data_IF_622000851283
#
_entry.id   IF_622000851283
#
_cell.length_a   1.000
_cell.length_b   1.000
_cell.length_c   1.000
_cell.angle_alpha   90.00
_cell.angle_beta   90.00
_cell.angle_gamma   90.00
#
_symmetry.space_group_name_H-M   'P 1'
#
loop_
_entity.id
_entity.type
_entity.pdbx_description
1 polymer ?
#
# COMPACT_ATOMS: atom_id res chain seq x y z
N UNK A 1 -9.01 10.26 -89.70
CA UNK A 1 -9.12 9.39 -88.13
C UNK A 1 -8.48 10.33 -87.40
N UNK A 2 -9.42 10.88 -86.32
CA UNK A 2 -8.70 11.87 -85.50
C UNK A 2 -8.98 11.69 -84.32
N UNK A 3 -7.84 12.59 -83.30
CA UNK A 3 -7.40 11.95 -81.77
C UNK A 3 -8.52 12.73 -81.48
N UNK A 4 -8.67 11.98 -80.20
CA UNK A 4 -8.73 12.88 -78.44
C UNK A 4 -8.07 11.64 -77.34
N UNK A 5 -7.05 11.96 -77.12
CA UNK A 5 -6.19 11.53 -75.81
C UNK A 5 -5.77 12.95 -75.06
N UNK A 6 -7.28 13.05 -74.35
CA UNK A 6 -7.22 14.66 -73.65
C UNK A 6 -7.81 14.04 -72.30
N UNK A 7 -8.65 13.53 -72.41
CA UNK A 7 -9.82 13.78 -71.08
C UNK A 7 -9.13 12.42 -70.12
N UNK A 8 -8.50 11.82 -69.92
CA UNK A 8 -7.82 11.14 -68.90
C UNK A 8 -6.90 11.14 -68.23
N UNK A 9 -5.86 11.40 -68.78
CA UNK A 9 -4.54 12.56 -68.04
C UNK A 9 -5.17 14.05 -67.00
N UNK A 10 -5.91 14.68 -67.54
CA UNK A 10 -6.33 15.41 -66.44
C UNK A 10 -7.43 15.36 -65.05
N UNK A 11 -8.04 14.47 -65.41
CA UNK A 11 -8.76 13.72 -64.60
C UNK A 11 -8.09 13.17 -62.95
N UNK A 12 -6.93 12.50 -63.80
CA UNK A 12 -5.71 12.18 -62.44
C UNK A 12 -5.22 13.01 -61.61
N UNK A 13 -4.48 13.88 -62.23
CA UNK A 13 -3.69 14.84 -61.95
C UNK A 13 -4.40 16.27 -61.04
N UNK A 14 -6.28 16.03 -61.27
CA UNK A 14 -6.97 16.90 -60.26
C UNK A 14 -6.94 16.63 -58.81
N UNK A 15 -6.96 15.10 -58.75
CA UNK A 15 -7.35 14.07 -57.45
C UNK A 15 -5.96 13.83 -57.06
N UNK A 16 -4.57 14.03 -57.56
CA UNK A 16 -3.85 14.13 -57.16
C UNK A 16 -3.37 15.34 -56.33
N UNK A 17 -3.94 16.33 -56.91
CA UNK A 17 -3.33 17.80 -56.52
C UNK A 17 -4.43 18.13 -55.04
N UNK A 18 -5.31 17.68 -55.52
CA UNK A 18 -6.43 17.54 -53.69
C UNK A 18 -6.22 16.53 -53.02
N UNK A 19 -5.57 15.82 -52.87
CA UNK A 19 -4.67 14.68 -52.14
C UNK A 19 -4.16 15.36 -51.45
N UNK A 20 -2.45 16.47 -52.29
CA UNK A 20 -1.51 17.14 -51.97
C UNK A 20 -2.02 18.07 -50.73
N UNK A 21 -2.94 18.70 -51.64
CA UNK A 21 -3.46 19.90 -50.54
C UNK A 21 -4.28 19.95 -49.50
N UNK A 22 -5.04 18.32 -49.10
CA UNK A 22 -5.79 18.33 -48.05
C UNK A 22 -4.51 17.69 -47.19
N UNK A 23 -3.47 17.31 -47.90
CA UNK A 23 -2.18 16.57 -46.61
C UNK A 23 -1.37 17.58 -46.01
N UNK A 24 -1.46 18.77 -47.13
CA UNK A 24 -0.33 20.36 -46.65
C UNK A 24 -1.73 20.34 -45.41
N UNK A 25 -2.73 20.78 -45.33
CA UNK A 25 -3.62 21.50 -44.44
C UNK A 25 -3.81 20.86 -43.19
N UNK A 26 -3.16 19.67 -43.38
CA UNK A 26 -3.05 18.43 -42.00
C UNK A 26 -1.83 18.66 -41.47
N UNK A 27 -1.10 19.06 -41.98
CA UNK A 27 0.37 18.95 -41.66
C UNK A 27 0.48 20.64 -41.02
N UNK A 28 -0.23 21.73 -41.53
CA UNK A 28 -0.17 23.11 -41.20
C UNK A 28 -1.22 23.01 -39.67
N UNK A 29 -2.14 22.56 -40.09
CA UNK A 29 -2.83 22.29 -38.82
C UNK A 29 -2.02 21.46 -37.93
N UNK A 30 -1.49 20.25 -37.82
CA UNK A 30 -0.75 19.42 -36.72
C UNK A 30 -0.02 20.46 -36.37
N UNK A 31 1.22 21.43 -36.79
CA UNK A 31 2.17 22.12 -36.12
C UNK A 31 1.58 23.53 -35.43
N UNK A 32 0.44 24.06 -35.99
CA UNK A 32 -0.09 24.99 -35.62
C UNK A 32 -1.29 24.68 -34.16
N UNK A 33 -1.60 23.19 -34.17
CA UNK A 33 -2.30 23.04 -32.53
C UNK A 33 -1.41 22.58 -31.77
N UNK A 34 0.25 21.64 -32.34
CA UNK A 34 1.05 21.39 -31.48
C UNK A 34 1.58 22.53 -30.64
N UNK A 35 1.87 23.80 -31.79
CA UNK A 35 2.61 25.59 -31.18
C UNK A 35 1.53 26.10 -30.44
N UNK A 36 0.80 26.28 -30.65
CA UNK A 36 -0.31 26.45 -29.67
C UNK A 36 -0.18 26.18 -28.06
N UNK A 37 0.02 24.76 -27.92
CA UNK A 37 -0.01 23.37 -27.12
C UNK A 37 0.95 23.90 -25.88
N UNK A 38 1.98 24.05 -27.04
CA UNK A 38 3.62 24.48 -26.54
C UNK A 38 3.86 25.69 -26.19
N UNK A 39 2.79 26.83 -26.84
CA UNK A 39 2.88 28.19 -26.40
C UNK A 39 2.18 28.34 -25.58
N UNK A 40 1.26 27.88 -24.95
CA UNK A 40 0.49 27.77 -23.92
C UNK A 40 0.96 27.40 -22.60
N UNK A 41 1.60 26.06 -22.53
CA UNK A 41 2.04 25.14 -21.40
C UNK A 41 3.48 25.87 -21.35
N UNK A 42 4.25 27.12 -21.78
CA UNK A 42 5.44 28.03 -21.99
C UNK A 42 5.39 28.87 -21.18
N UNK A 43 4.52 29.82 -22.17
CA UNK A 43 3.51 30.92 -21.00
C UNK A 43 2.43 30.66 -20.02
N UNK A 44 1.39 30.18 -20.00
CA UNK A 44 0.81 30.10 -18.92
C UNK A 44 1.16 28.91 -17.53
N UNK A 45 2.25 28.78 -17.39
CA UNK A 45 3.12 28.21 -16.65
C UNK A 45 3.34 28.70 -15.34
N UNK A 46 3.35 30.27 -15.31
CA UNK A 46 3.73 31.65 -14.41
C UNK A 46 2.37 31.72 -13.40
N UNK A 47 1.21 32.19 -14.11
CA UNK A 47 0.04 32.72 -14.01
C UNK A 47 -0.96 31.76 -12.87
N UNK A 48 -0.16 30.04 -12.91
CA UNK A 48 -1.13 28.88 -12.02
C UNK A 48 -0.64 29.29 -10.62
N UNK A 49 0.58 29.64 -9.93
CA UNK A 49 1.70 29.56 -9.11
C UNK A 49 0.67 31.06 -7.84
N UNK A 50 -0.47 32.02 -8.66
CA UNK A 50 -0.73 32.79 -7.62
C UNK A 50 -2.18 33.28 -8.08
N UNK A 51 -3.08 32.81 -7.88
CA UNK A 51 -4.34 33.45 -8.45
C UNK A 51 -5.70 32.00 -7.84
N UNK A 52 -5.89 32.52 -6.14
CA UNK A 52 -7.51 31.91 -5.93
C UNK A 52 -7.88 30.08 -6.54
N UNK A 53 -8.45 29.94 -4.89
CA UNK A 53 -9.94 30.44 -4.51
C UNK A 53 -11.06 30.08 -5.04
N UNK A 54 -11.66 29.14 -4.69
CA UNK A 54 -13.01 28.55 -5.68
C UNK A 54 -13.90 29.55 -4.84
N UNK A 55 -14.38 30.03 -5.83
CA UNK A 55 -15.62 30.95 -5.61
C UNK A 55 -16.70 29.84 -7.11
N UNK A 56 -18.15 29.70 -6.60
CA UNK A 56 -18.74 28.89 -7.00
C UNK A 56 -19.93 29.46 -7.99
N UNK A 57 -20.40 28.78 -9.01
CA UNK A 57 -21.88 28.47 -9.82
C UNK A 57 -21.97 29.36 -10.64
N UNK A 58 -22.60 29.38 -11.59
CA UNK A 58 -23.67 27.92 -12.31
C UNK A 58 -24.10 28.06 -13.67
N UNK A 59 -24.94 27.09 -13.89
CA UNK A 59 -25.75 27.06 -15.29
C UNK A 59 -26.32 25.81 -15.43
N UNK A 60 -27.75 25.39 -14.97
CA UNK A 60 -29.25 25.97 -15.64
C UNK A 60 -29.15 25.26 -16.93
N UNK A 61 -30.18 23.87 -16.51
CA UNK A 61 -30.99 23.50 -17.44
C UNK A 61 -32.20 22.79 -16.48
N UNK A 62 -33.36 23.08 -16.23
CA UNK A 62 -34.48 22.65 -15.72
C UNK A 62 -35.28 21.51 -16.60
N UNK A 63 -35.17 20.43 -16.07
CA UNK A 63 -36.50 19.93 -16.37
C UNK A 63 -37.54 19.15 -15.33
N UNK A 64 -38.78 19.03 -15.09
CA UNK A 64 -39.48 18.61 -14.13
C UNK A 64 -40.77 17.50 -13.86
N UNK A 65 -40.51 16.54 -12.78
CA UNK A 65 -41.62 15.17 -12.87
C UNK A 65 -42.38 14.84 -13.64
N UNK A 66 -42.41 13.90 -13.14
CA UNK A 66 -43.17 12.41 -12.76
C UNK A 66 -42.86 11.44 -12.41
N UNK A 67 -43.08 10.94 -11.30
CA UNK A 67 -43.67 9.41 -10.63
C UNK A 67 -43.64 7.96 -11.77
N UNK A 68 -42.84 7.48 -12.14
CA UNK A 68 -42.80 5.94 -12.06
C UNK A 68 -41.82 4.86 -11.78
N UNK A 69 -41.65 4.14 -10.77
CA UNK A 69 -40.53 2.47 -10.78
C UNK A 69 -39.79 2.08 -11.53
N UNK A 70 -39.21 1.17 -10.92
CA UNK A 70 -38.23 -0.08 -11.49
C UNK A 70 -36.88 0.50 -11.73
N UNK A 71 -36.12 -0.64 -10.96
CA UNK A 71 -34.76 -1.12 -10.46
C UNK A 71 -33.84 -0.96 -12.37
N UNK A 72 -32.28 -0.31 -11.73
CA UNK A 72 -31.29 -0.61 -12.37
C UNK A 72 -29.94 -0.20 -11.74
N UNK A 73 -29.20 -0.91 -10.91
CA UNK A 73 -28.33 0.01 -10.05
C UNK A 73 -27.06 -0.40 -11.19
N UNK A 74 -26.40 0.66 -11.91
CA UNK A 74 -25.46 0.73 -12.95
C UNK A 74 -24.06 0.63 -11.83
N UNK A 75 -23.53 -0.56 -12.30
CA UNK A 75 -21.76 -1.12 -12.06
C UNK A 75 -21.17 -0.01 -12.40
N UNK A 76 -20.79 0.74 -11.46
CA UNK A 76 -19.51 1.48 -12.32
C UNK A 76 -18.13 0.24 -12.06
N UNK A 77 -17.89 -0.10 -12.66
CA UNK A 77 -16.31 -0.54 -13.16
C UNK A 77 -15.68 0.09 -13.63
N UNK A 78 -14.48 0.57 -12.72
CA UNK A 78 -13.80 1.18 -13.11
C UNK A 78 -12.37 -0.01 -12.71
N UNK A 79 -11.77 -0.51 -14.09
CA UNK A 79 -10.79 -1.34 -14.18
C UNK A 79 -9.45 -0.60 -14.15
N UNK A 80 -8.69 -1.40 -13.12
CA UNK A 80 -7.17 -0.95 -13.12
C UNK A 80 -6.25 -2.30 -13.24
N UNK A 81 -5.87 -3.02 -14.53
CA UNK A 81 -5.19 -4.03 -13.91
C UNK A 81 -4.25 -3.71 -13.29
N UNK A 82 -3.71 -4.38 -12.56
CA UNK A 82 -2.40 -4.23 -11.39
C UNK A 82 -1.48 -5.61 -12.42
N UNK A 83 -0.28 -4.64 -13.41
CA UNK A 83 0.62 -5.50 -13.52
C UNK A 83 1.43 -6.25 -12.22
N UNK A 84 1.61 -7.66 -11.70
CA UNK A 84 2.09 -7.90 -11.33
C UNK A 84 3.04 -8.76 -12.03
N UNK A 85 4.10 -9.35 -11.84
CA UNK A 85 5.52 -9.91 -12.17
C UNK A 85 6.66 -9.32 -12.94
N UNK A 86 7.94 -9.55 -12.59
CA UNK A 86 8.59 -9.59 -13.03
C UNK A 86 9.70 -8.20 -13.56
N UNK A 87 9.87 -7.63 -12.69
CA UNK A 87 11.27 -6.90 -12.35
C UNK A 87 12.02 -7.40 -11.03
N UNK A 88 12.84 -7.71 -11.16
CA UNK A 88 13.76 -8.08 -9.62
C UNK A 88 15.03 -6.54 -10.20
N UNK A 89 15.04 -6.47 -9.32
CA UNK A 89 16.81 -5.71 -8.83
C UNK A 89 17.57 -4.82 -10.13
N UNK A 90 17.91 -3.29 -9.47
CA UNK A 90 19.02 -3.05 -9.84
C UNK A 90 18.90 -1.25 -9.24
N UNK A 91 19.59 -1.20 -8.11
CA UNK A 91 21.30 -0.27 -8.19
C UNK A 91 21.00 0.88 -8.95
N UNK A 92 20.74 1.76 -7.97
CA UNK A 92 20.61 3.37 -7.60
C UNK A 92 21.62 3.78 -9.29
N UNK A 93 22.79 3.40 -9.54
CA UNK A 93 23.82 3.70 -10.51
C UNK A 93 23.35 3.80 -11.90
N UNK A 94 22.20 2.85 -12.16
CA UNK A 94 22.11 2.44 -13.84
C UNK A 94 21.16 3.18 -13.86
N UNK A 95 20.05 4.30 -13.33
CA UNK A 95 19.36 4.60 -13.67
C UNK A 95 19.40 5.96 -13.91
N UNK A 96 20.65 6.33 -13.80
CA UNK A 96 21.66 7.62 -14.34
C UNK A 96 21.78 7.99 -15.15
N UNK A 97 22.08 6.83 -16.20
CA UNK A 97 23.02 6.57 -17.56
C UNK A 97 21.78 6.76 -18.69
N UNK A 98 20.89 6.54 -18.29
CA UNK A 98 19.50 6.29 -19.39
C UNK A 98 18.81 7.57 -19.73
N UNK A 99 18.95 8.88 -18.59
CA UNK A 99 18.74 9.70 -18.98
C UNK A 99 20.31 11.05 -19.48
N UNK A 100 20.39 11.57 -20.51
CA UNK A 100 21.63 12.61 -21.27
C UNK A 100 21.75 13.26 -20.06
N UNK A 101 21.81 13.44 -18.62
CA UNK A 101 22.65 14.55 -17.98
C UNK A 101 24.26 13.99 -17.68
N UNK A 102 24.92 15.28 -17.59
CA UNK A 102 26.17 15.19 -17.61
C UNK A 102 26.43 14.74 -16.39
N UNK A 103 27.54 13.46 -15.77
CA UNK A 103 27.97 13.14 -14.19
C UNK A 103 28.24 14.70 -13.67
N UNK A 104 28.07 14.78 -12.54
CA UNK A 104 28.67 15.85 -11.92
C UNK A 104 30.12 15.55 -11.45
N UNK A 105 30.91 15.97 -11.39
CA UNK A 105 32.46 16.32 -11.28
C UNK A 105 32.21 15.87 -9.24
N UNK A 106 33.00 14.70 -9.45
CA UNK A 106 33.94 14.83 -7.72
C UNK A 106 34.46 15.84 -7.34
N UNK A 107 33.84 16.18 -6.17
CA UNK A 107 34.39 17.05 -4.79
C UNK A 107 35.23 16.77 -4.19
N UNK A 108 36.68 17.15 -3.27
CA UNK A 108 37.54 16.82 -2.77
C UNK A 108 36.67 16.09 -1.15
N UNK A 109 37.40 15.35 -0.20
CA UNK A 109 37.15 15.17 0.75
C UNK A 109 36.96 16.05 1.89
N UNK A 110 36.46 16.99 2.67
CA UNK A 110 36.78 17.84 3.68
C UNK A 110 36.41 17.21 4.76
N UNK A 111 37.47 16.74 5.59
CA UNK A 111 37.41 16.48 6.99
C UNK A 111 36.22 17.67 7.81
N UNK A 112 35.66 17.82 8.57
CA UNK A 112 34.61 18.73 9.28
C UNK A 112 34.06 17.51 10.24
N UNK A 113 34.64 16.78 11.44
CA UNK A 113 33.70 16.90 12.45
C UNK A 113 33.44 17.93 13.20
N UNK A 114 32.14 18.38 13.02
CA UNK A 114 31.21 19.02 13.99
C UNK A 114 30.62 18.08 14.47
N UNK A 115 30.33 17.93 16.11
CA UNK A 115 29.64 16.94 17.23
C UNK A 115 28.56 17.39 16.77
N UNK A 116 27.02 16.43 16.13
CA UNK A 116 25.81 16.89 16.19
C UNK A 116 25.84 16.27 17.74
N UNK A 117 25.33 17.34 18.22
CA UNK A 117 24.55 17.58 19.91
C UNK A 117 23.31 16.54 19.88
N UNK A 118 23.78 15.31 20.10
CA UNK A 118 22.89 14.82 20.35
C UNK A 118 22.74 14.48 21.66
N UNK A 119 21.87 15.39 22.27
CA UNK A 119 20.95 15.59 23.60
C UNK A 119 20.69 14.01 23.96
N UNK A 120 22.10 13.43 24.91
CA UNK A 120 21.32 12.21 25.28
C UNK A 120 20.25 12.22 26.35
N UNK A 121 19.22 11.90 25.77
CA UNK A 121 17.90 12.27 26.90
C UNK A 121 18.40 11.05 27.82
N UNK A 122 17.91 11.43 29.10
CA UNK A 122 18.34 10.43 30.38
C UNK A 122 16.64 9.36 30.28
N UNK A 123 16.90 8.05 30.07
CA UNK A 123 15.20 7.35 29.82
C UNK A 123 14.51 7.35 31.19
N UNK A 124 15.47 7.82 32.06
CA UNK A 124 14.76 7.53 33.68
C UNK A 124 14.02 9.04 34.00
N UNK A 125 14.20 9.81 33.06
CA UNK A 125 13.09 10.63 33.22
C UNK A 125 11.65 10.94 32.71
N UNK A 126 11.87 9.63 31.55
CA UNK A 126 10.62 9.79 30.36
C UNK A 126 9.58 8.82 31.17
N UNK A 127 8.26 8.99 30.64
CA UNK A 127 7.17 8.08 30.98
C UNK A 127 7.36 6.74 31.16
N UNK A 128 6.59 6.18 32.28
CA UNK A 128 6.85 4.47 32.24
C UNK A 128 6.77 3.92 31.54
N UNK A 129 6.71 2.52 31.57
CA UNK A 129 6.03 1.51 30.79
C UNK A 129 4.41 1.99 31.23
N UNK A 130 3.37 2.06 30.38
CA UNK A 130 2.15 1.76 30.54
C UNK A 130 1.50 0.43 31.03
N UNK A 131 1.05 0.47 32.20
CA UNK A 131 0.78 -1.40 32.76
C UNK A 131 -0.50 -1.50 32.61
N UNK A 132 -1.39 -0.74 32.62
CA UNK A 132 -2.79 -0.76 32.18
C UNK A 132 -2.69 -0.71 31.04
N UNK A 133 -1.89 -0.68 29.37
CA UNK A 133 -2.36 -0.87 28.46
C UNK A 133 -2.12 -2.18 27.69
N UNK A 134 -3.25 -2.59 26.67
CA UNK A 134 -3.24 -3.81 26.53
C UNK A 134 -2.08 -3.59 25.22
N UNK A 135 -1.48 -4.98 25.12
CA UNK A 135 -0.62 -5.04 24.23
C UNK A 135 -1.09 -5.54 23.07
N UNK A 136 -1.17 -5.08 21.22
CA UNK A 136 -1.83 -4.67 20.37
C UNK A 136 -1.41 -5.54 19.22
N UNK A 137 -1.89 -6.06 18.30
CA UNK A 137 -0.76 -6.82 17.60
C UNK A 137 -2.36 -6.40 16.02
N UNK A 138 -3.06 -5.43 16.40
CA UNK A 138 -3.62 -5.78 14.90
C UNK A 138 -5.32 -4.59 15.09
N UNK A 139 -4.95 -3.43 15.75
CA UNK A 139 -5.61 -2.14 15.69
C UNK A 139 -5.54 -1.12 15.90
N UNK A 140 -5.93 0.26 14.69
CA UNK A 140 -5.65 1.35 14.50
C UNK A 140 -5.69 1.99 16.58
N UNK A 141 -4.52 2.34 16.45
CA UNK A 141 -4.37 3.94 17.76
C UNK A 141 -3.90 4.97 17.17
N UNK A 142 -3.70 5.90 18.11
CA UNK A 142 -3.40 7.20 17.56
C UNK A 142 -2.08 7.31 17.91
N UNK A 143 -1.37 8.61 17.77
CA UNK A 143 0.02 9.21 18.51
C UNK A 143 -0.75 10.97 18.73
N UNK A 144 -0.67 10.48 19.98
CA UNK A 144 -0.99 12.23 20.28
C UNK A 144 0.21 13.21 19.91
N UNK A 145 -0.77 14.45 20.06
CA UNK A 145 0.10 15.35 20.18
C UNK A 145 0.67 15.87 18.92
N UNK A 146 0.07 15.27 17.58
CA UNK A 146 0.58 15.46 16.47
C UNK A 146 -0.52 16.40 16.05
N UNK A 147 0.36 17.55 14.86
CA UNK A 147 -0.35 18.37 13.97
C UNK A 147 -1.82 17.79 13.05
N UNK A 148 -1.30 16.77 12.60
CA UNK A 148 -2.08 15.80 11.95
C UNK A 148 -2.35 14.83 12.32
N UNK A 149 -3.58 13.93 11.34
CA UNK A 149 -3.66 12.66 11.77
C UNK A 149 -3.16 11.30 11.87
N UNK A 150 -2.33 10.90 13.03
CA UNK A 150 -1.25 9.77 12.44
C UNK A 150 -1.83 8.41 13.68
N UNK A 151 -2.06 7.14 12.62
CA UNK A 151 -2.11 6.15 13.83
C UNK A 151 -1.61 5.43 13.36
N UNK A 152 -0.74 4.37 14.20
CA UNK A 152 -0.42 3.39 13.90
C UNK A 152 -0.93 2.07 14.24
N UNK A 153 -0.85 0.88 13.75
CA UNK A 153 -1.98 -0.67 13.58
C UNK A 153 -0.65 -1.89 14.52
N UNK A 154 0.33 -1.99 13.77
CA UNK A 154 1.00 -3.10 13.88
C UNK A 154 2.55 -2.97 14.09
N UNK A 155 3.60 -3.80 14.57
CA UNK A 155 4.91 -3.92 14.50
C UNK A 155 5.19 -4.87 14.41
N UNK A 156 6.36 -4.82 13.53
CA UNK A 156 7.22 -6.09 13.22
C UNK A 156 8.65 -5.98 12.88
N UNK A 157 9.01 -7.00 13.41
CA UNK A 157 10.60 -7.11 13.56
C UNK A 157 11.14 -7.71 12.07
N UNK A 158 11.94 -6.77 11.70
CA UNK A 158 12.39 -6.72 10.58
C UNK A 158 14.27 -7.01 10.31
N UNK A 159 15.10 -7.50 9.42
CA UNK A 159 16.31 -7.83 9.91
C UNK A 159 17.00 -8.31 8.08
N UNK A 160 16.05 -8.01 7.29
CA UNK A 160 16.42 -8.71 6.32
C UNK A 160 16.97 -6.99 5.33
N UNK A 161 17.89 -7.87 4.89
CA UNK A 161 19.15 -7.21 4.21
C UNK A 161 20.14 -6.60 5.00
N UNK A 162 20.04 -7.02 6.28
CA UNK A 162 21.00 -6.85 7.47
C UNK A 162 20.63 -5.35 8.04
N UNK A 163 19.31 -4.91 7.72
CA UNK A 163 18.63 -3.83 9.06
C UNK A 163 18.11 -4.24 9.87
N UNK A 164 18.24 -4.08 10.74
CA UNK A 164 17.53 -4.26 12.17
C UNK A 164 16.63 -2.87 12.73
N UNK A 165 15.45 -3.44 11.96
CA UNK A 165 14.37 -2.33 12.54
C UNK A 165 13.05 -2.89 12.72
N UNK A 166 13.00 -2.28 13.82
CA UNK A 166 11.24 -2.11 13.96
C UNK A 166 10.58 -1.36 13.24
N UNK A 167 9.84 -2.53 12.23
CA UNK A 167 8.63 -1.65 10.99
C UNK A 167 7.69 -1.39 11.79
N UNK A 168 6.58 -0.56 11.96
CA UNK A 168 5.47 0.03 12.09
C UNK A 168 4.33 0.16 11.01
N UNK A 169 3.59 -0.52 10.64
CA UNK A 169 1.79 0.01 10.07
C UNK A 169 1.31 1.38 10.31
N UNK A 170 1.62 1.90 9.44
CA UNK A 170 0.64 3.54 9.94
C UNK A 170 0.49 4.45 9.04
N UNK A 171 -0.42 5.36 9.18
CA UNK A 171 -1.10 6.07 8.05
C UNK A 171 -1.10 7.46 8.89
N UNK A 172 -0.29 8.60 7.62
CA UNK A 172 -0.57 9.61 8.57
C UNK A 172 -0.35 10.71 7.00
N UNK A 173 -0.24 11.67 7.34
CA UNK A 173 -0.35 13.17 6.24
C UNK A 173 0.99 12.69 5.08
N UNK A 174 0.24 12.70 3.85
CA UNK A 174 1.16 12.26 2.79
C UNK A 174 2.66 13.07 1.98
N UNK A 175 2.61 14.33 2.86
CA UNK A 175 3.70 15.05 2.35
C UNK A 175 4.11 15.97 3.84
N UNK A 176 5.22 16.14 4.22
CA UNK A 176 5.31 16.98 5.55
C UNK A 176 5.35 16.03 6.65
N UNK A 177 5.17 14.79 6.93
CA UNK A 177 4.63 13.77 7.98
C UNK A 177 5.42 14.84 9.00
N UNK A 178 5.00 14.70 10.17
CA UNK A 178 4.99 14.73 11.46
C UNK A 178 6.64 13.76 11.81
N UNK A 179 7.60 14.32 12.21
CA UNK A 179 8.41 13.68 13.08
C UNK A 179 8.15 13.13 14.46
N UNK A 180 8.36 11.57 14.55
CA UNK A 180 7.93 10.67 15.60
C UNK A 180 9.56 9.92 16.30
N UNK A 181 8.99 9.71 17.43
CA UNK A 181 10.05 9.05 18.35
C UNK A 181 9.63 7.43 18.54
N UNK A 182 10.41 6.26 18.23
CA UNK A 182 9.92 5.12 18.71
C UNK A 182 10.18 4.93 20.64
N UNK A 183 9.79 4.76 21.16
CA UNK A 183 10.08 4.08 22.49
C UNK A 183 9.91 2.62 22.39
N UNK A 184 11.44 1.68 22.34
CA UNK A 184 11.14 0.70 22.46
C UNK A 184 11.43 -0.15 23.70
N UNK A 185 10.43 -0.86 24.18
CA UNK A 185 10.63 -1.53 25.58
C UNK A 185 10.92 -3.12 25.70
N UNK A 186 11.43 -3.43 26.50
CA UNK A 186 11.88 -4.77 26.61
C UNK A 186 11.82 -5.05 28.43
N UNK A 187 12.00 -5.97 28.07
CA UNK A 187 11.94 -6.70 29.42
C UNK A 187 13.18 -7.32 30.15
N UNK A 188 13.27 -6.53 31.61
CA UNK A 188 13.83 -6.31 32.58
C UNK A 188 13.98 -7.16 33.44
N UNK A 189 14.62 -8.24 33.61
CA UNK A 189 14.23 -9.08 35.16
C UNK A 189 14.11 -10.93 35.21
N UNK A 190 15.43 -11.06 35.66
CA UNK A 190 15.20 -12.81 35.99
C UNK A 190 14.23 -13.01 36.85
N UNK A 191 13.59 -13.12 37.80
CA UNK A 191 13.39 -12.94 38.97
C UNK A 191 11.63 -12.18 39.13
N UNK A 192 10.60 -12.67 38.62
CA UNK A 192 9.50 -12.23 39.14
C UNK A 192 8.64 -11.27 39.22
N UNK A 193 9.72 -9.95 38.65
CA UNK A 193 9.32 -8.85 38.66
C UNK A 193 9.43 -8.02 37.15
N UNK A 194 8.06 -7.75 36.60
CA UNK A 194 8.42 -7.88 35.15
C UNK A 194 9.10 -6.06 35.17
N UNK A 195 9.65 -6.26 35.32
CA UNK A 195 10.41 -4.35 34.76
C UNK A 195 10.28 -4.34 34.02
N UNK A 196 10.20 -2.75 33.02
CA UNK A 196 10.54 -3.11 31.95
C UNK A 196 11.04 -1.24 31.12
N UNK A 197 12.10 -1.52 30.75
CA UNK A 197 13.11 -0.77 30.35
C UNK A 197 12.64 0.02 29.06
N UNK A 198 12.68 1.28 28.79
CA UNK A 198 12.81 2.04 27.35
C UNK A 198 14.52 2.51 26.60
N UNK A 199 14.34 2.26 25.47
CA UNK A 199 15.09 3.26 25.05
C UNK A 199 14.10 3.44 23.72
N UNK A 200 14.26 5.47 23.52
CA UNK A 200 13.72 5.72 22.85
C UNK A 200 15.04 6.63 21.50
N UNK A 201 14.42 6.12 20.59
CA UNK A 201 15.11 6.28 19.02
C UNK A 201 14.34 7.00 18.25
N UNK A 202 14.88 8.13 17.42
CA UNK A 202 14.07 8.83 16.21
C UNK A 202 14.21 7.98 15.35
N UNK A 203 12.55 8.02 14.81
CA UNK A 203 11.84 7.10 13.72
C UNK A 203 12.12 7.57 12.29
N UNK A 204 12.09 6.78 10.83
CA UNK A 204 12.21 7.19 10.07
C UNK A 204 10.66 7.10 9.15
N UNK A 205 10.02 8.00 9.15
CA UNK A 205 8.87 8.00 8.38
C UNK A 205 8.83 7.76 7.28
N UNK A 206 8.47 6.95 6.49
CA UNK A 206 8.66 6.37 4.88
C UNK A 206 7.44 6.45 4.42
N UNK A 207 6.39 6.94 3.33
CA UNK A 207 5.72 7.04 2.36
C UNK A 207 5.51 6.35 1.85
N UNK A 208 4.25 5.41 1.51
CA UNK A 208 3.70 4.21 0.42
C UNK A 208 3.70 5.44 -0.77
N UNK A 209 4.48 4.67 -2.26
CA UNK A 209 4.38 5.61 -3.26
C UNK A 209 3.08 5.54 -3.52
N UNK A 210 2.46 4.38 -3.91
CA UNK A 210 0.47 4.99 -4.14
C UNK A 210 0.38 5.24 -3.18
N UNK A 211 -0.20 6.77 -3.50
CA UNK A 211 -0.89 7.26 -2.41
C UNK A 211 -1.69 8.47 -3.38
N UNK A 212 -1.90 8.58 -4.63
CA UNK A 212 -2.86 9.63 -5.15
C UNK A 212 -2.53 10.97 -4.99
N UNK A 213 -1.68 11.35 -4.26
CA UNK A 213 -1.40 12.68 -3.70
C UNK A 213 -2.73 13.01 -2.77
N UNK A 214 -2.99 12.14 -2.58
CA UNK A 214 -4.07 12.26 -1.38
C UNK A 214 -3.79 12.79 0.02
N UNK A 215 -4.55 13.47 0.77
CA UNK A 215 -4.00 14.03 2.28
C UNK A 215 -3.61 13.54 2.99
N UNK A 216 -3.97 12.22 3.40
CA UNK A 216 -3.05 10.85 3.95
C UNK A 216 -2.50 10.12 2.84
N UNK A 217 -1.88 8.85 3.47
CA UNK A 217 -1.14 7.66 2.72
C UNK A 217 -0.60 6.77 4.09
N UNK A 218 -0.99 5.64 3.44
CA UNK A 218 -0.10 4.63 4.52
C UNK A 218 1.87 4.61 4.36
N UNK A 219 2.03 4.80 5.83
CA UNK A 219 3.39 5.15 5.59
C UNK A 219 4.40 3.74 6.85
N UNK A 220 5.18 3.24 6.74
CA UNK A 220 6.11 2.65 7.39
C UNK A 220 6.45 4.12 8.58
N UNK A 221 6.76 3.84 9.89
CA UNK A 221 7.52 3.95 10.92
C UNK A 221 8.17 2.90 11.25
N UNK A 222 9.59 3.42 10.75
CA UNK A 222 11.26 2.69 10.87
C UNK A 222 12.27 2.96 12.33
N UNK A 223 11.39 1.79 13.51
CA UNK A 223 12.37 2.11 14.09
C UNK A 223 14.04 1.49 14.70
N UNK A 224 14.84 2.20 14.26
CA UNK A 224 16.37 1.28 13.90
C UNK A 224 16.56 0.44 15.47
N UNK A 225 17.05 -0.48 15.48
CA UNK A 225 17.76 -1.40 16.71
C UNK A 225 19.09 -0.83 16.63
N UNK A 226 19.63 -0.53 18.13
CA UNK A 226 21.41 -0.61 18.39
C UNK A 226 21.56 -1.72 19.19
N UNK A 227 20.51 -1.93 19.61
CA UNK A 227 20.58 -3.50 20.79
C UNK A 227 20.64 -5.01 19.94
N UNK A 228 21.33 -5.73 20.53
CA UNK A 228 21.32 -7.10 20.13
C UNK A 228 19.65 -8.12 20.27
N UNK A 229 19.36 -7.33 21.72
CA UNK A 229 18.12 -8.10 21.56
C UNK A 229 16.31 -7.11 21.33
N UNK A 230 15.57 -7.86 20.90
CA UNK A 230 14.64 -7.56 20.02
C UNK A 230 13.70 -7.22 21.06
N UNK A 231 13.05 -5.75 21.23
CA UNK A 231 11.61 -4.88 22.14
C UNK A 231 11.09 -6.27 22.06
N UNK A 232 10.17 -6.46 23.17
CA UNK A 232 8.65 -6.85 23.27
C UNK A 232 7.37 -6.05 23.01
N UNK A 233 7.79 -4.68 23.14
CA UNK A 233 6.87 -3.88 22.29
C UNK A 233 7.34 -2.38 22.18
N UNK A 234 6.68 -1.80 20.97
CA UNK A 234 6.89 -0.25 20.77
C UNK A 234 5.78 0.63 20.99
N UNK A 235 6.14 2.00 21.52
CA UNK A 235 5.20 3.11 21.33
C UNK A 235 5.65 4.18 20.31
N UNK A 236 4.91 4.74 19.55
CA UNK A 236 5.23 6.29 18.58
C UNK A 236 4.88 7.28 19.64
N UNK A 237 5.41 8.38 19.65
CA UNK A 237 5.38 9.11 20.48
C UNK A 237 5.82 10.72 19.64
N UNK A 238 5.26 11.85 18.98
CA UNK A 238 5.36 13.09 19.27
C UNK A 238 7.08 13.66 19.20
N UNK A 239 6.57 13.77 20.69
CA UNK A 239 7.44 14.65 22.03
C UNK A 239 8.04 13.28 22.73
N UNK A 240 9.28 13.34 22.85
CA UNK A 240 10.25 12.61 24.11
C UNK A 240 9.67 12.12 25.24
N UNK A 241 8.82 13.36 25.81
CA UNK A 241 8.35 13.57 27.18
C UNK A 241 6.96 13.35 27.63
N UNK A 242 6.13 13.32 26.11
CA UNK A 242 4.55 12.40 26.08
C UNK A 242 4.54 11.42 26.63
N UNK A 243 3.78 10.85 27.21
CA UNK A 243 3.12 9.95 27.80
C UNK A 243 2.35 8.99 26.18
N UNK A 244 2.49 7.54 25.97
CA UNK A 244 2.68 7.00 24.54
C UNK A 244 1.12 6.60 25.11
N UNK A 245 -0.04 6.97 24.12
CA UNK A 245 -1.03 6.93 23.67
C UNK A 245 -1.33 5.42 23.10
N UNK A 246 -0.69 4.50 22.59
CA UNK A 246 -0.30 3.61 21.96
C UNK A 246 0.49 2.17 22.41
N UNK A 247 0.52 1.26 22.47
CA UNK A 247 1.79 -0.28 22.62
C UNK A 247 1.32 -1.39 21.78
N UNK A 248 2.28 -0.96 20.45
CA UNK A 248 1.88 -2.46 20.36
C UNK A 248 3.33 -3.05 20.46
N UNK A 249 2.29 -4.81 20.06
CA UNK A 249 3.19 -5.77 20.65
C UNK A 249 4.00 -5.94 19.11
N UNK A 250 5.89 -6.24 19.56
CA UNK A 250 6.50 -6.57 18.19
C UNK A 250 6.65 -7.90 17.71
N UNK A 251 5.92 -7.90 16.59
CA UNK A 251 5.79 -9.10 16.04
C UNK A 251 7.25 -10.18 15.77
N UNK A 252 7.39 -11.09 15.71
CA UNK A 252 8.86 -11.84 15.35
C UNK A 252 8.67 -12.53 15.07
N UNK A 253 8.43 -13.41 13.35
CA UNK A 253 7.96 -14.17 12.62
C UNK A 253 9.60 -15.26 12.64
N UNK A 254 10.43 -14.73 13.14
CA UNK A 254 11.79 -16.01 12.86
C UNK A 254 11.80 -17.13 13.83
N UNK A 255 10.85 -16.97 15.25
CA UNK A 255 10.84 -18.07 15.36
C UNK A 255 9.68 -19.03 15.89
N UNK A 256 8.75 -18.22 14.91
CA UNK A 256 7.93 -19.36 14.82
C UNK A 256 8.22 -20.18 13.82
N UNK A 257 8.85 -20.31 12.55
CA UNK A 257 9.69 -21.08 11.72
C UNK A 257 10.61 -22.52 12.24
N UNK A 258 11.32 -22.16 13.57
CA UNK A 258 12.21 -22.41 14.08
C UNK A 258 11.55 -23.76 14.84
N UNK A 259 10.05 -23.64 15.38
CA UNK A 259 9.58 -24.77 16.25
C UNK A 259 8.69 -25.32 15.49
N UNK A 260 8.27 -25.32 14.50
CA UNK A 260 7.34 -25.84 13.59
C UNK A 260 8.23 -27.40 12.51
N UNK A 261 9.51 -27.59 13.21
CA UNK A 261 10.29 -28.62 12.15
C UNK A 261 10.35 -29.65 13.59
N UNK A 262 9.23 -29.76 14.67
CA UNK A 262 9.43 -30.76 15.46
C UNK A 262 8.53 -31.46 15.89
N UNK A 263 7.26 -30.96 15.64
CA UNK A 263 6.38 -31.76 15.37
C UNK A 263 5.89 -33.35 14.36
N UNK A 264 5.94 -34.37 14.64
CA UNK A 264 5.93 -35.22 13.77
C UNK A 264 4.86 -35.22 12.64
N UNK A 265 4.70 -35.69 11.59
CA UNK A 265 3.71 -35.75 11.20
C UNK A 265 3.41 -37.56 11.09
N UNK A 266 3.29 -38.01 11.63
CA UNK A 266 3.04 -39.48 12.30
C UNK A 266 1.36 -39.20 12.33
N UNK A 267 0.44 -39.09 11.09
CA UNK A 267 -0.76 -39.31 11.09
C UNK A 267 -0.83 -39.90 9.47
N UNK A 268 -1.56 -40.90 9.35
CA UNK A 268 -1.26 -41.79 7.92
C UNK A 268 -2.32 -41.23 6.70
N UNK A 269 -1.67 -40.27 5.71
CA UNK A 269 -2.45 -40.01 4.53
C UNK A 269 -1.24 -39.67 3.42
N UNK A 270 -1.06 -40.43 2.53
CA UNK A 270 -0.20 -40.02 1.71
C UNK A 270 -1.00 -39.41 0.13
N UNK A 271 -0.76 -38.14 0.94
CA UNK A 271 -0.99 -37.06 0.18
C UNK A 271 0.04 -36.11 -0.37
N UNK A 272 0.31 -35.49 -1.66
CA UNK A 272 1.38 -35.02 -1.49
C UNK A 272 1.59 -33.63 -1.26
N UNK A 273 2.13 -33.59 -0.03
CA UNK A 273 2.34 -32.30 1.08
C UNK A 273 3.18 -31.47 0.25
N UNK A 274 2.79 -30.72 -0.32
CA UNK A 274 3.30 -29.29 -0.94
C UNK A 274 4.75 -28.52 -0.48
N UNK A 275 5.64 -28.28 -0.57
CA UNK A 275 6.77 -27.77 0.76
C UNK A 275 6.05 -26.05 0.48
N UNK A 276 5.10 -25.49 -0.80
CA UNK A 276 4.67 -24.39 -0.92
C UNK A 276 3.26 -24.15 0.38
N UNK A 277 3.37 -23.30 1.18
CA UNK A 277 2.50 -22.53 2.08
C UNK A 277 2.22 -20.58 1.40
N UNK A 278 0.79 -21.16 0.87
CA UNK A 278 0.00 -19.74 0.43
C UNK A 278 -0.82 -18.87 0.95
N UNK A 279 -0.61 -17.86 1.29
CA UNK A 279 -1.66 -16.65 1.78
C UNK A 279 -2.34 -16.10 0.94
N UNK A 280 -3.48 -15.85 0.98
CA UNK A 280 -4.23 -14.99 0.21
C UNK A 280 -4.75 -13.37 1.33
N UNK A 281 -4.38 -12.13 1.00
CA UNK A 281 -4.59 -10.66 1.39
C UNK A 281 -5.35 -10.43 0.56
N UNK A 282 -6.64 -9.66 0.94
CA UNK A 282 -7.57 -9.01 0.47
C UNK A 282 -7.92 -7.44 0.62
N UNK A 283 -8.26 -6.98 -0.17
CA UNK A 283 -8.40 -5.18 0.57
C UNK A 283 -9.47 -4.98 1.64
N UNK A 284 -9.77 -3.85 2.51
CA UNK A 284 -10.77 -4.22 3.47
C UNK A 284 -12.08 -4.14 3.08
N UNK A 285 -12.72 -4.92 3.73
CA UNK A 285 -13.94 -5.34 3.46
C UNK A 285 -15.36 -4.11 3.83
N UNK A 286 -15.80 -3.22 3.07
CA UNK A 286 -16.16 -2.22 3.68
C UNK A 286 -17.32 -1.55 2.51
N UNK A 287 -17.88 -0.63 2.80
CA UNK A 287 -19.71 -0.66 2.36
C UNK A 287 -20.68 -1.64 3.02
N UNK A 288 -20.80 -2.08 4.26
CA UNK A 288 -22.09 -3.46 4.76
C UNK A 288 -21.36 -4.06 3.55
N UNK A 289 -20.44 -4.66 3.24
CA UNK A 289 -19.95 -6.30 2.80
C UNK A 289 -20.68 -7.26 3.04
N UNK A 290 -22.07 -7.81 2.03
CA UNK A 290 -23.05 -8.95 2.81
C UNK A 290 -23.17 -10.14 1.28
N UNK A 291 -21.91 -9.72 0.78
CA UNK A 291 -22.33 -10.64 -0.16
C UNK A 291 -21.97 -12.26 0.20
N UNK A 292 -22.59 -12.91 0.91
CA UNK A 292 -21.96 -14.73 1.80
C UNK A 292 -21.65 -15.00 0.30
N UNK A 293 -22.26 -15.62 -0.44
CA UNK A 293 -22.07 -16.78 -1.60
C UNK A 293 -20.75 -16.56 -1.89
N UNK A 294 -20.71 -15.40 -2.45
CA UNK A 294 -19.62 -15.04 -3.10
C UNK A 294 -18.21 -14.86 -1.87
N UNK A 295 -18.11 -14.56 -1.10
CA UNK A 295 -17.08 -15.20 -0.03
C UNK A 295 -16.80 -16.60 0.48
N UNK A 296 -18.05 -17.07 0.02
CA UNK A 296 -17.71 -19.00 0.43
C UNK A 296 -17.06 -19.30 -0.84
N UNK A 297 -17.69 -18.96 -1.94
CA UNK A 297 -16.88 -19.22 -3.22
C UNK A 297 -15.11 -18.90 -3.48
N UNK A 298 -15.19 -17.36 -2.59
CA UNK A 298 -13.75 -16.88 -3.02
C UNK A 298 -13.12 -17.83 -2.13
N UNK A 299 -13.12 -18.30 -1.39
CA UNK A 299 -12.25 -18.86 0.11
C UNK A 299 -12.35 -20.47 -0.35
N UNK A 300 -13.30 -20.81 -0.64
CA UNK A 300 -13.47 -22.20 -0.89
C UNK A 300 -12.53 -22.66 -2.51
N UNK A 301 -13.10 -22.14 -3.43
CA UNK A 301 -12.41 -22.18 -4.49
C UNK A 301 -10.58 -21.93 -4.43
N UNK A 302 -10.24 -20.97 -3.45
CA UNK A 302 -8.89 -20.68 -3.65
C UNK A 302 -8.04 -21.87 -2.75
N UNK A 303 -8.65 -22.33 -1.70
CA UNK A 303 -8.51 -23.98 -0.49
C UNK A 303 -8.62 -24.84 -1.42
N UNK A 304 -9.42 -24.97 -2.46
CA UNK A 304 -9.00 -26.15 -3.45
C UNK A 304 -7.76 -25.93 -4.36
N UNK A 305 -7.62 -24.67 -4.54
CA UNK A 305 -6.09 -24.36 -5.76
C UNK A 305 -5.11 -24.74 -4.93
N UNK A 306 -5.30 -24.52 -3.43
CA UNK A 306 -3.64 -24.75 -2.23
C UNK A 306 -4.01 -23.73 -1.70
N UNK A 307 -4.38 -23.13 -1.33
CA UNK A 307 -4.12 -21.84 -0.40
C UNK A 307 -4.55 -21.86 1.22
N UNK A 308 -3.42 -22.12 2.18
CA UNK A 308 -3.85 -22.38 2.77
C UNK A 308 -4.06 -21.49 4.07
N UNK A 309 -4.22 -20.09 4.18
CA UNK A 309 -4.87 -19.16 4.81
C UNK A 309 -5.35 -17.79 3.95
N UNK A 310 -6.12 -17.21 4.79
CA UNK A 310 -6.64 -15.97 4.43
C UNK A 310 -6.32 -15.00 5.51
N UNK A 311 -6.38 -13.79 5.36
CA UNK A 311 -6.83 -12.53 5.84
C UNK A 311 -6.99 -11.41 5.78
N UNK A 312 -8.65 -10.84 6.27
CA UNK A 312 -9.58 -9.98 6.01
C UNK A 312 -9.14 -8.95 6.87
N UNK A 313 -9.83 -7.81 6.73
CA UNK A 313 -9.81 -6.73 7.22
C UNK A 313 -11.19 -6.15 7.26
N UNK A 314 -11.80 -6.03 8.77
CA UNK A 314 -13.02 -5.71 8.31
C UNK A 314 -13.32 -3.97 8.82
N UNK A 315 -13.51 -3.54 7.60
CA UNK A 315 -14.07 -1.91 8.10
C UNK A 315 -15.64 -1.92 8.78
N UNK A 316 -16.42 -2.30 7.42
CA UNK A 316 -17.90 -2.43 7.42
C UNK A 316 -18.35 -3.65 6.63
N UNK A 317 -18.97 -4.96 7.31
CA UNK A 317 -19.36 -5.67 6.80
C UNK A 317 -20.75 -6.36 7.26
N UNK A 318 -21.63 -7.10 7.10
CA UNK A 318 -22.89 -6.73 7.00
C UNK A 318 -22.89 -8.68 8.12
N UNK A 319 -24.35 -9.01 8.22
CA UNK A 319 -24.05 -10.00 9.27
C UNK A 319 -24.33 -11.04 8.79
N UNK A 320 -24.44 -11.18 7.02
CA UNK A 320 -24.29 -12.82 6.46
C UNK A 320 -23.19 -12.81 6.36
N UNK A 321 -22.39 -11.98 6.16
CA UNK A 321 -20.54 -11.97 5.98
C UNK A 321 -19.81 -12.28 7.52
N UNK A 322 -20.26 -11.69 8.08
CA UNK A 322 -19.79 -11.79 9.71
C UNK A 322 -19.93 -13.19 10.39
N UNK A 323 -21.35 -13.67 10.12
CA UNK A 323 -21.66 -14.95 10.61
C UNK A 323 -20.80 -16.07 9.57
N UNK A 324 -20.48 -15.93 8.33
CA UNK A 324 -19.63 -16.84 7.30
C UNK A 324 -18.56 -16.77 7.99
N UNK A 325 -17.65 -15.76 8.29
CA UNK A 325 -16.41 -14.99 8.54
C UNK A 325 -16.01 -16.06 9.92
N UNK A 326 -16.83 -15.88 10.83
CA UNK A 326 -16.67 -16.70 12.23
C UNK A 326 -16.81 -18.34 11.96
N UNK A 327 -17.50 -18.98 11.72
CA UNK A 327 -16.70 -20.21 11.02
C UNK A 327 -15.99 -20.75 10.25
N UNK A 328 -15.64 -19.93 9.34
CA UNK A 328 -13.70 -19.90 8.97
C UNK A 328 -12.71 -19.53 9.89
N UNK A 329 -12.93 -18.33 10.82
CA UNK A 329 -12.03 -18.07 11.55
C UNK A 329 -11.99 -19.31 12.40
N UNK A 330 -13.43 -20.28 13.18
CA UNK A 330 -13.31 -21.25 14.25
C UNK A 330 -12.51 -22.34 13.56
N UNK A 331 -12.43 -22.73 12.24
CA UNK A 331 -11.68 -23.43 11.79
C UNK A 331 -10.15 -23.27 11.62
N UNK A 332 -9.25 -22.13 11.88
CA UNK A 332 -8.54 -21.91 11.94
C UNK A 332 -8.15 -21.30 10.34
N UNK A 333 -9.10 -21.08 9.56
CA UNK A 333 -8.56 -20.60 8.14
C UNK A 333 -8.57 -19.35 7.51
N UNK A 334 -9.03 -18.82 8.22
CA UNK A 334 -9.42 -17.11 7.84
C UNK A 334 -8.45 -16.13 9.17
N UNK A 335 -7.83 -15.27 9.46
CA UNK A 335 -7.96 -14.23 10.49
C UNK A 335 -8.65 -12.78 9.81
N UNK A 336 -9.51 -12.53 10.71
CA UNK A 336 -10.34 -11.07 10.52
C UNK A 336 -9.52 -10.42 11.20
N UNK A 337 -8.97 -8.91 10.75
CA UNK A 337 -8.59 -7.81 11.56
C UNK A 337 -9.62 -6.09 11.91
N UNK A 338 -9.69 -6.25 12.99
CA UNK A 338 -10.71 -4.58 12.71
C UNK A 338 -9.91 -3.73 12.02
N UNK A 339 -10.47 -3.05 11.57
CA UNK A 339 -10.18 -1.92 10.16
C UNK A 339 -10.79 -0.79 10.95
N UNK A 340 -11.06 -0.03 11.50
CA UNK A 340 -11.51 1.51 11.95
C UNK A 340 -10.45 2.76 12.33
N UNK A 341 -10.30 2.63 10.84
CA UNK A 341 -9.51 4.19 10.46
C UNK A 341 -10.34 5.06 10.55
N UNK A 342 -9.89 5.73 11.21
CA UNK A 342 -10.60 7.04 11.72
C UNK A 342 -9.59 8.35 10.49
N UNK A 343 -10.26 7.96 8.67
CA UNK A 343 -9.70 8.56 7.93
C UNK A 343 -10.70 8.46 7.06
N UNK A 344 -11.38 9.95 5.95
CA UNK A 344 -12.57 9.77 4.91
C UNK A 344 -12.04 8.96 4.03
N UNK A 345 -12.48 7.65 3.60
CA UNK A 345 -12.36 7.15 2.56
C UNK A 345 -12.10 7.37 1.04
N UNK A 346 -11.65 7.57 -0.16
CA UNK A 346 -11.33 8.13 -1.39
C UNK A 346 -10.98 9.66 -1.52
N UNK A 347 -11.32 10.34 -0.21
CA UNK A 347 -11.13 11.40 -0.18
C UNK A 347 -10.01 11.89 0.92
N UNK A 348 -9.07 11.20 1.88
CA UNK A 348 -8.18 11.58 3.03
C UNK A 348 -7.15 10.49 2.90
N UNK A 349 -8.09 9.15 2.23
CA UNK A 349 -6.90 7.88 1.87
C UNK A 349 -7.85 7.06 0.91
N UNK A 350 -6.46 6.58 0.23
CA UNK A 350 -7.40 5.94 -1.10
C UNK A 350 -8.16 4.23 -0.02
N UNK A 351 -8.87 4.01 -0.42
CA UNK A 351 -9.94 2.87 -0.45
C UNK A 351 -9.79 2.30 1.52
N UNK A 352 -9.87 3.03 2.11
CA UNK A 352 -10.15 2.74 3.73
C UNK A 352 -8.58 2.53 4.38
N UNK A 353 -7.48 2.92 3.37
CA UNK A 353 -6.08 2.70 3.72
C UNK A 353 -5.50 1.01 3.43
N UNK A 354 -5.98 0.77 1.83
CA UNK A 354 -5.80 -0.53 1.74
C UNK A 354 -4.42 -0.92 1.59
N UNK A 355 -3.38 -0.34 1.27
CA UNK A 355 -1.53 0.26 1.31
C UNK A 355 -1.53 -0.56 2.64
N UNK A 356 -2.74 0.32 3.54
CA UNK A 356 -1.55 -0.25 5.23
C UNK A 356 -2.27 -1.81 5.26
N UNK A 357 -3.16 -2.11 4.96
CA UNK A 357 -4.05 -3.48 5.49
C UNK A 357 -2.86 -4.21 4.35
N UNK A 358 -2.61 -4.11 3.10
CA UNK A 358 -1.63 -5.15 2.13
C UNK A 358 -0.61 -5.22 2.52
N UNK A 359 0.19 -4.21 3.06
CA UNK A 359 1.59 -4.42 3.52
C UNK A 359 1.54 -5.30 5.44
N UNK A 360 0.32 -4.50 6.05
CA UNK A 360 0.40 -5.29 7.04
C UNK A 360 -0.03 -7.19 7.06
N UNK A 361 -0.39 -7.09 6.09
CA UNK A 361 -1.07 -8.73 5.57
C UNK A 361 0.82 -9.54 5.36
N UNK A 362 1.27 -8.53 4.42
CA UNK A 362 2.69 -9.09 3.94
C UNK A 362 3.56 -9.04 5.31
N UNK A 363 3.55 -8.66 6.54
CA UNK A 363 4.35 -8.79 6.88
C UNK A 363 3.95 -9.83 8.14
N UNK A 364 2.83 -9.99 8.10
CA UNK A 364 2.13 -10.87 9.07
C UNK A 364 1.99 -12.46 8.49
N UNK A 365 2.40 -12.70 7.54
CA UNK A 365 3.02 -13.74 6.96
C UNK A 365 4.28 -13.97 6.23
N UNK A 366 5.36 -12.95 6.52
CA UNK A 366 5.97 -13.09 6.31
C UNK A 366 6.90 -14.09 7.30
N UNK A 367 7.96 -15.12 6.85
CA UNK A 367 8.35 -15.97 7.46
C UNK A 367 7.91 -16.90 7.54
N UNK A 368 5.99 -17.09 7.71
CA UNK A 368 5.38 -18.53 7.91
C UNK A 368 4.90 -19.05 6.97
N UNK A 369 4.75 -18.17 5.60
CA UNK A 369 4.26 -19.13 4.07
C UNK A 369 5.20 -18.38 3.24
N UNK A 370 5.10 -19.30 2.31
CA UNK A 370 5.93 -19.39 1.07
C UNK A 370 5.64 -18.33 0.23
N UNK A 371 4.58 -18.47 -0.17
CA UNK A 371 4.18 -17.44 -1.58
C UNK A 371 2.99 -16.56 -0.65
N UNK A 372 3.07 -15.39 -1.45
CA UNK A 372 1.66 -14.86 -1.05
C UNK A 372 0.84 -13.86 -1.99
N UNK A 373 -0.75 -14.65 -2.31
CA UNK A 373 -1.76 -13.77 -3.27
C UNK A 373 -2.17 -11.84 -2.86
N UNK A 374 -2.02 -11.24 -3.43
CA UNK A 374 -2.57 -9.86 -3.14
C UNK A 374 -3.55 -9.93 -4.15
N UNK A 375 -4.42 -10.12 -3.77
CA UNK A 375 -5.94 -10.92 -4.76
C UNK A 375 -6.97 -9.82 -4.06
N UNK A 376 -8.37 -9.17 -5.14
CA UNK A 376 -9.49 -8.72 -4.76
C UNK A 376 -10.76 -9.87 -4.82
N UNK A 377 -11.86 -9.97 -4.19
CA UNK A 377 -13.01 -11.30 -3.81
C UNK A 377 -13.50 -11.39 -5.13
N UNK A 378 -13.20 -11.03 -6.27
CA UNK A 378 -13.80 -11.26 -7.55
C UNK A 378 -12.36 -11.44 -8.89
N UNK A 379 -11.19 -11.39 -7.60
CA UNK A 379 -10.09 -12.07 -9.20
C UNK A 379 -9.57 -13.03 -8.23
N UNK A 380 -9.51 -14.32 -9.33
CA UNK A 380 -8.88 -16.10 -9.06
C UNK A 380 -7.57 -15.99 -10.60
N UNK A 381 -6.55 -16.38 -9.76
CA UNK A 381 -5.40 -16.99 -10.02
C UNK A 381 -5.44 -18.65 -10.53
N UNK A 382 -5.83 -18.90 -12.04
CA UNK A 382 -6.35 -20.35 -12.34
C UNK A 382 -5.12 -21.08 -13.25
N UNK A 383 -4.46 -21.81 -12.44
CA UNK A 383 -3.13 -22.52 -13.27
C UNK A 383 -3.99 -23.82 -14.26
N UNK A 384 -3.10 -23.12 -15.81
CA UNK A 384 -3.75 -23.47 -17.04
C UNK A 384 -3.49 -25.32 -17.27
N UNK A 385 -2.37 -25.58 -16.53
CA UNK A 385 -1.91 -27.03 -17.16
C UNK A 385 -2.18 -28.12 -15.43
N UNK A 386 -2.64 -27.49 -14.45
CA UNK A 386 -2.61 -28.17 -13.54
C UNK A 386 -3.27 -27.94 -12.30
N UNK A 387 -3.69 -28.21 -11.15
CA UNK A 387 -4.93 -28.28 -10.73
C UNK A 387 -4.93 -27.48 -9.72
N UNK A 388 -3.48 -26.92 -9.23
CA UNK A 388 -2.84 -26.26 -8.03
C UNK A 388 -1.94 -25.09 -8.30
N UNK A 389 -1.90 -23.85 -7.24
CA UNK A 389 -1.22 -23.16 -7.23
C UNK A 389 0.34 -23.53 -7.15
N UNK A 390 0.36 -24.57 -6.31
CA UNK A 390 2.08 -25.11 -5.78
C UNK A 390 2.46 -25.59 -7.13
N UNK A 391 1.81 -26.60 -7.90
CA UNK A 391 1.70 -27.33 -9.17
C UNK A 391 2.31 -25.90 -10.16
N UNK A 392 1.66 -25.01 -10.41
CA UNK A 392 1.92 -24.59 -11.24
C UNK A 392 3.27 -23.22 -10.92
N UNK A 393 3.81 -23.13 -9.84
CA UNK A 393 5.03 -22.90 -9.69
C UNK A 393 6.40 -23.50 -9.39
N UNK A 394 6.27 -24.72 -8.79
CA UNK A 394 7.17 -25.74 -9.78
C UNK A 394 7.49 -25.91 -10.88
#
# INVERSE_FOLDING_TARGET
MGSSSGGKKKYVNFRSRQRASLSFFIVVMFFGVFGIIVFTEIFFIDDRSRASGVVVRPGSLSYSHKQEKSTDYEESEDYISIRVGAAMMNDDTLGALLIGGRAPAALPVIENSAPSSSKVFNEVQLPPFPENATLNEGSWQNVNNTKYKFFVFSAYYDERKGQRVVRIIAATKTRGAERVFCRLWYKAGEFNASAHVSITVPAKVKVVRENWNLKYSAVFVMCPLTNKTIPVAVSVVARIRDPPANLLAVINNHNETSGAVGVGSSGGGAGLSSPYKFGVCVKPLHFEYNRALQLIEFIELNRLLGVDHFTFYNHTVGNQVDCVLRDYIDRGLVTVLPWNLDMISQKDIRTEGLFAALNDCLYRFMYKYTHLLLIDLDEYILPKNNDTLGQMIE
#
